data_IF_529426326011
#
_entry.id   IF_529426326011
#
_cell.length_a   1.000
_cell.length_b   1.000
_cell.length_c   1.000
_cell.angle_alpha   90.00
_cell.angle_beta   90.00
_cell.angle_gamma   90.00
#
_symmetry.space_group_name_H-M   'P 1'
#
loop_
_entity.id
_entity.type
_entity.pdbx_description
1 polymer ?
#
# COMPACT_ATOMS: atom_id res chain seq x y z
N UNK A 1 19.56 9.70 -25.62
CA UNK A 1 19.11 7.94 -25.18
C UNK A 1 17.99 7.94 -24.47
N UNK A 2 16.85 8.07 -25.28
CA UNK A 2 15.54 8.02 -24.85
C UNK A 2 15.21 6.47 -24.07
N UNK A 3 15.36 6.57 -22.56
CA UNK A 3 15.18 5.55 -21.88
C UNK A 3 13.22 5.59 -22.26
N UNK A 4 13.01 3.97 -23.08
CA UNK A 4 11.84 3.71 -23.14
C UNK A 4 11.16 3.52 -21.46
N UNK A 5 9.67 3.87 -21.91
CA UNK A 5 9.20 3.91 -20.78
C UNK A 5 9.06 2.36 -20.00
N UNK A 6 9.20 2.28 -18.82
CA UNK A 6 9.41 0.78 -18.55
C UNK A 6 7.60 -0.25 -18.57
N UNK A 7 7.71 -0.47 -19.56
CA UNK A 7 5.89 -1.29 -19.74
C UNK A 7 6.53 -2.39 -18.64
N UNK A 8 5.76 -1.73 -17.45
CA UNK A 8 4.90 -2.38 -16.03
C UNK A 8 4.31 -3.78 -17.04
N UNK A 9 5.23 -4.75 -16.79
CA UNK A 9 4.41 -6.19 -16.47
C UNK A 9 2.58 -6.37 -16.96
N UNK A 10 2.21 -7.08 -18.03
CA UNK A 10 0.68 -7.11 -18.24
C UNK A 10 -0.05 -7.90 -16.56
N UNK A 11 1.11 -8.59 -16.15
CA UNK A 11 0.28 -9.35 -14.83
C UNK A 11 -0.48 -8.80 -14.06
N UNK A 12 0.58 -7.22 -13.54
CA UNK A 12 0.52 -6.75 -12.85
C UNK A 12 -0.30 -5.32 -12.95
N UNK A 13 -1.15 -5.28 -14.17
CA UNK A 13 -2.56 -4.69 -14.60
C UNK A 13 -3.34 -5.06 -13.87
N UNK A 14 -4.46 -3.79 -13.16
CA UNK A 14 -5.79 -3.62 -12.71
C UNK A 14 -6.88 -4.71 -13.60
N UNK A 15 -7.34 -5.07 -13.01
CA UNK A 15 -8.31 -6.40 -13.59
C UNK A 15 -9.25 -5.16 -14.67
N UNK A 16 -9.89 -5.48 -15.33
CA UNK A 16 -10.92 -4.81 -16.02
C UNK A 16 -11.91 -3.75 -15.12
N UNK A 17 -12.58 -3.99 -13.91
CA UNK A 17 -13.39 -3.76 -13.79
C UNK A 17 -13.07 -2.22 -12.93
N UNK A 18 -11.49 -2.15 -12.59
CA UNK A 18 -10.72 -1.88 -11.53
C UNK A 18 -10.56 -0.74 -12.43
N UNK A 19 -10.03 -0.86 -13.54
CA UNK A 19 -9.46 0.01 -14.49
C UNK A 19 -10.85 1.18 -15.14
N UNK A 20 -11.92 0.62 -15.30
CA UNK A 20 -12.77 1.23 -15.29
C UNK A 20 -13.66 1.83 -14.17
N UNK A 21 -12.82 1.50 -13.07
CA UNK A 21 -13.06 2.71 -11.99
C UNK A 21 -12.62 3.63 -11.97
N UNK A 22 -11.39 3.13 -11.99
CA UNK A 22 -9.99 4.59 -12.36
C UNK A 22 -10.34 5.39 -13.72
N UNK A 23 -10.75 4.95 -14.44
CA UNK A 23 -11.12 5.29 -16.02
C UNK A 23 -12.11 6.56 -15.11
N UNK A 24 -13.08 6.29 -14.96
CA UNK A 24 -14.49 7.10 -14.34
C UNK A 24 -14.26 8.15 -13.20
N UNK A 25 -12.97 7.64 -12.24
CA UNK A 25 -12.42 8.60 -10.95
C UNK A 25 -11.19 9.42 -11.65
N UNK A 26 -10.74 9.09 -12.92
CA UNK A 26 -9.86 10.36 -13.04
C UNK A 26 -9.96 11.52 -13.68
N UNK A 27 -10.97 12.21 -14.03
CA UNK A 27 -11.71 13.64 -13.49
C UNK A 27 -12.00 14.11 -13.02
N UNK A 28 -12.18 13.17 -11.56
CA UNK A 28 -12.02 13.97 -10.26
C UNK A 28 -10.67 13.55 -9.47
N UNK A 29 -10.21 12.90 -9.74
CA UNK A 29 -8.32 12.49 -9.24
C UNK A 29 -7.61 14.16 -9.53
N UNK A 30 -8.17 14.41 -11.38
CA UNK A 30 -7.28 15.63 -11.64
C UNK A 30 -8.08 17.00 -10.81
N UNK A 31 -8.94 17.01 -10.53
CA UNK A 31 -10.03 17.97 -9.93
C UNK A 31 -9.54 18.18 -8.85
N UNK A 32 -9.00 17.28 -7.62
CA UNK A 32 -9.48 17.04 -5.96
C UNK A 32 -7.73 16.97 -5.70
N UNK A 33 -6.79 16.86 -6.55
CA UNK A 33 -5.28 15.87 -6.15
C UNK A 33 -5.24 15.03 -5.60
N UNK A 34 -6.67 13.25 -6.33
CA UNK A 34 -6.07 12.52 -5.82
C UNK A 34 -4.98 11.82 -6.63
N UNK A 35 -4.79 10.72 -5.49
CA UNK A 35 -3.89 9.55 -6.45
C UNK A 35 -3.96 8.19 -5.97
N UNK A 36 -3.78 7.49 -6.79
CA UNK A 36 -4.01 6.00 -6.70
C UNK A 36 -3.18 5.38 -5.80
N UNK A 37 -3.43 4.83 -4.69
CA UNK A 37 -2.96 4.51 -3.73
C UNK A 37 -3.24 2.68 -3.15
N UNK A 38 -2.53 2.00 -2.50
CA UNK A 38 -2.22 0.87 -2.10
C UNK A 38 -1.74 -0.27 -3.51
N UNK A 39 -2.53 -1.59 -3.10
CA UNK A 39 -1.74 -2.54 -3.45
C UNK A 39 -1.66 -2.41 -5.18
N UNK A 40 -2.85 -1.73 -5.94
CA UNK A 40 -2.52 -1.17 -6.95
C UNK A 40 -1.82 -0.35 -7.59
N UNK A 41 -1.31 0.95 -6.89
CA UNK A 41 0.00 1.72 -7.15
C UNK A 41 0.96 1.16 -7.21
N UNK A 42 1.17 0.16 -5.84
CA UNK A 42 2.49 -1.10 -5.75
C UNK A 42 2.65 -1.64 -7.06
N UNK A 43 1.38 -2.28 -7.31
CA UNK A 43 1.45 -2.87 -8.82
C UNK A 43 1.85 -1.96 -10.42
N UNK A 44 1.62 -0.54 -10.42
CA UNK A 44 1.92 0.83 -11.43
C UNK A 44 2.55 0.84 -11.85
N UNK A 45 4.10 0.68 -10.12
CA UNK A 45 5.49 0.56 -10.02
C UNK A 45 6.38 -0.57 -10.27
N UNK A 46 5.69 -1.20 -10.78
CA UNK A 46 5.51 -2.97 -11.21
C UNK A 46 6.59 -3.83 -10.22
N UNK A 47 5.68 -3.31 -8.86
CA UNK A 47 5.99 -3.98 -7.39
C UNK A 47 5.18 -5.20 -7.84
N UNK A 48 5.11 -6.27 -7.37
CA UNK A 48 4.33 -7.57 -7.52
C UNK A 48 3.65 -7.82 -6.22
N UNK A 49 3.25 -6.90 -6.03
CA UNK A 49 1.48 -6.68 -4.90
C UNK A 49 0.48 -7.69 -4.67
N UNK A 50 0.03 -8.51 -3.88
CA UNK A 50 -1.55 -8.42 -3.80
C UNK A 50 -2.79 -7.92 -5.04
N UNK A 51 -3.27 -8.68 -5.77
CA UNK A 51 -4.18 -8.66 -6.63
C UNK A 51 -5.17 -7.87 -5.22
N UNK A 52 -5.69 -6.75 -5.45
CA UNK A 52 -6.89 -6.07 -4.77
C UNK A 52 -8.39 -5.95 -6.04
N UNK A 53 -9.71 -6.19 -5.44
CA UNK A 53 -10.56 -5.91 -5.69
C UNK A 53 -11.10 -4.71 -6.22
N UNK A 54 -11.04 -3.79 -4.81
CA UNK A 54 -11.45 -2.40 -4.96
C UNK A 54 -10.15 -1.55 -5.29
N UNK A 55 -10.71 -0.43 -5.44
CA UNK A 55 -9.55 0.98 -5.69
C UNK A 55 -9.48 1.60 -4.63
N UNK A 56 -8.04 1.92 -4.07
CA UNK A 56 -8.13 3.06 -2.90
C UNK A 56 -7.44 4.14 -3.91
N UNK A 57 -7.85 5.58 -3.21
CA UNK A 57 -7.50 6.60 -3.87
C UNK A 57 -7.23 7.22 -2.43
N UNK A 58 -5.84 8.40 -2.50
CA UNK A 58 -5.24 9.27 -1.41
C UNK A 58 -5.49 10.72 -1.65
N UNK A 59 -5.43 11.72 -0.24
CA UNK A 59 -5.17 12.87 -0.51
C UNK A 59 -4.23 13.25 0.75
N UNK A 60 -3.79 14.59 0.22
CA UNK A 60 -2.83 15.11 0.73
C UNK A 60 -3.55 15.98 2.14
N UNK A 61 -5.10 16.53 1.45
CA UNK A 61 -5.54 17.67 1.65
C UNK A 61 -6.67 17.95 1.22
N UNK A 62 -7.61 17.33 0.34
CA UNK A 62 -9.26 17.07 -0.31
C UNK A 62 -10.04 17.06 1.22
N UNK A 63 -11.00 18.06 1.19
CA UNK A 63 -12.08 17.39 2.18
C UNK A 63 -12.88 15.74 0.98
N UNK A 64 -12.56 15.22 2.52
CA UNK A 64 -12.88 13.80 2.66
C UNK A 64 -14.76 13.45 1.67
N UNK A 65 -15.54 14.24 2.07
CA UNK A 65 -16.88 13.84 2.39
C UNK A 65 -17.43 14.70 0.74
N UNK A 66 -16.63 16.10 0.49
CA UNK A 66 -16.76 16.72 -0.73
C UNK A 66 -16.30 15.51 -1.78
N UNK A 67 -15.03 15.43 -1.91
CA UNK A 67 -14.71 14.74 -2.95
C UNK A 67 -15.92 12.76 -3.42
N UNK A 68 -16.14 12.57 -1.69
CA UNK A 68 -16.74 11.05 -1.86
C UNK A 68 -17.94 11.57 -2.74
N UNK A 69 -18.61 12.23 -2.61
CA UNK A 69 -20.08 12.76 -3.39
C UNK A 69 -19.66 13.38 -4.98
N UNK A 70 -18.34 13.46 -4.99
CA UNK A 70 -18.15 13.93 -6.67
C UNK A 70 -17.65 12.75 -7.18
N UNK A 71 -16.75 11.75 -6.49
CA UNK A 71 -16.78 10.14 -6.91
C UNK A 71 -18.25 9.61 -7.30
N UNK A 72 -19.31 9.73 -6.06
CA UNK A 72 -20.93 9.33 -6.23
C UNK A 72 -21.28 9.47 -7.60
N UNK A 73 -21.26 10.90 -7.74
CA UNK A 73 -22.11 11.70 -9.19
C UNK A 73 -21.17 11.17 -9.80
N UNK A 74 -20.19 11.08 -10.19
CA UNK A 74 -18.91 10.86 -11.32
C UNK A 74 -19.31 9.10 -11.79
N UNK A 75 -19.61 8.42 -10.60
CA UNK A 75 -20.20 6.82 -10.83
C UNK A 75 -21.39 6.38 -11.24
N UNK A 76 -22.31 7.61 -10.42
CA UNK A 76 -24.06 7.26 -11.17
C UNK A 76 -24.11 8.35 -12.12
N UNK A 77 -23.26 8.50 -12.56
CA UNK A 77 -23.54 9.16 -14.19
C UNK A 77 -22.62 8.33 -14.89
N UNK A 78 -22.05 7.78 -15.13
CA UNK A 78 -21.69 6.48 -15.93
C UNK A 78 -22.20 5.03 -15.50
N UNK A 79 -23.79 5.22 -15.62
CA UNK A 79 -24.58 4.50 -14.96
C UNK A 79 -24.09 3.19 -13.90
N UNK A 80 -23.42 3.86 -12.76
CA UNK A 80 -23.49 2.76 -11.45
C UNK A 80 -24.66 2.88 -10.38
N UNK A 81 -24.67 2.10 -9.87
CA UNK A 81 -25.22 2.62 -8.29
C UNK A 81 -23.79 2.92 -7.20
N UNK A 82 -24.00 3.50 -6.65
CA UNK A 82 -23.34 4.03 -5.54
C UNK A 82 -24.03 3.81 -3.94
N UNK A 83 -23.57 3.48 -3.34
CA UNK A 83 -23.89 3.30 -1.58
C UNK A 83 -22.54 3.74 -1.14
N UNK A 84 -23.05 4.62 0.04
CA UNK A 84 -22.17 5.30 0.63
C UNK A 84 -21.96 4.54 2.04
N UNK A 85 -20.88 4.02 2.38
CA UNK A 85 -20.37 3.67 3.70
C UNK A 85 -20.03 4.73 5.04
N UNK A 86 -20.23 4.51 6.29
CA UNK A 86 -19.75 5.62 7.53
C UNK A 86 -18.34 5.58 7.34
N UNK A 87 -17.91 6.47 7.35
CA UNK A 87 -16.40 6.74 7.34
C UNK A 87 -15.74 7.74 8.55
N UNK A 88 -14.61 7.47 8.56
CA UNK A 88 -13.94 9.06 9.86
C UNK A 88 -13.63 9.90 8.89
N UNK A 89 -12.78 10.70 10.00
CA UNK A 89 -12.08 11.94 9.69
C UNK A 89 -11.13 12.64 8.28
N UNK A 90 -10.21 10.31 8.17
CA UNK A 90 -9.38 9.98 7.47
C UNK A 90 -9.81 8.84 6.63
N UNK A 91 -10.87 8.46 6.41
CA UNK A 91 -11.16 7.86 5.61
C UNK A 91 -12.69 7.54 5.25
N UNK A 92 -12.98 7.57 4.15
CA UNK A 92 -14.65 7.80 3.07
C UNK A 92 -14.67 6.44 2.30
N UNK A 93 -15.65 6.00 2.31
CA UNK A 93 -15.81 4.66 1.81
C UNK A 93 -16.77 4.68 0.66
N UNK A 94 -17.12 3.99 -0.12
CA UNK A 94 -18.32 3.91 -1.69
C UNK A 94 -17.95 2.38 -1.68
N UNK A 95 -19.42 1.79 -1.89
CA UNK A 95 -19.66 0.65 -3.09
C UNK A 95 -20.08 0.87 -3.98
N UNK A 96 -19.29 0.68 -5.18
CA UNK A 96 -19.30 1.25 -6.37
C UNK A 96 -19.83 -0.20 -7.30
N UNK A 97 -21.20 -0.08 -8.14
CA UNK A 97 -21.42 -1.29 -8.93
C UNK A 97 -21.63 -0.85 -9.96
N UNK A 98 -20.77 -0.52 -11.19
CA UNK A 98 -20.51 -0.33 -12.58
C UNK A 98 -21.55 -1.41 -13.05
N UNK A 99 -22.17 -1.16 -13.91
CA UNK A 99 -23.03 -2.08 -15.14
C UNK A 99 -22.05 -2.75 -15.84
N UNK A 100 -20.77 -2.52 -16.24
CA UNK A 100 -19.87 -3.75 -16.53
C UNK A 100 -20.06 -5.03 -15.51
N UNK A 101 -19.78 -6.00 -15.45
CA UNK A 101 -19.65 -6.98 -14.49
C UNK A 101 -21.11 -7.21 -13.34
N UNK A 102 -21.65 -6.24 -13.16
CA UNK A 102 -22.86 -6.73 -12.00
C UNK A 102 -22.00 -6.53 -10.91
N UNK A 103 -21.17 -6.75 -10.04
CA UNK A 103 -20.66 -7.00 -8.84
C UNK A 103 -20.22 -5.79 -7.85
N UNK A 104 -19.86 -5.24 -7.35
CA UNK A 104 -19.75 -4.44 -6.38
C UNK A 104 -18.51 -4.39 -5.56
N UNK A 105 -17.64 -3.15 -6.22
CA UNK A 105 -16.33 -2.87 -5.80
C UNK A 105 -16.18 -2.08 -4.43
N UNK A 106 -15.22 -1.80 -3.32
CA UNK A 106 -14.81 -0.94 -2.76
C UNK A 106 -14.08 0.15 -2.97
N UNK A 107 -14.52 1.35 -3.49
CA UNK A 107 -13.59 2.40 -3.40
C UNK A 107 -13.33 3.37 -2.13
N UNK A 108 -12.05 3.33 -1.67
CA UNK A 108 -11.35 3.96 -0.18
C UNK A 108 -11.10 5.39 -0.54
N UNK A 109 -11.46 6.27 0.04
CA UNK A 109 -10.77 7.60 -0.06
C UNK A 109 -10.13 7.76 1.44
N UNK A 110 -8.79 7.82 1.63
CA UNK A 110 -8.17 8.32 2.09
C UNK A 110 -6.81 9.50 2.22
N UNK A 111 -7.54 9.85 3.94
CA UNK A 111 -6.30 11.50 3.92
C UNK A 111 -5.06 10.79 4.93
N UNK A 112 -3.82 11.05 3.49
CA UNK A 112 -2.57 10.34 4.22
C UNK A 112 -1.34 11.29 4.23
N UNK A 113 -0.89 11.96 4.77
CA UNK A 113 0.51 12.60 4.98
C UNK A 113 1.44 11.79 3.66
N UNK A 114 1.34 12.73 2.58
CA UNK A 114 1.76 12.27 1.26
C UNK A 114 3.17 13.29 1.34
N UNK A 115 4.30 12.69 1.42
CA UNK A 115 6.18 13.22 1.62
C UNK A 115 5.63 13.58 0.01
N UNK A 116 5.72 13.12 -0.47
CA UNK A 116 6.13 13.32 -2.13
C UNK A 116 5.27 13.38 -3.64
N UNK A 117 5.48 14.34 -4.45
CA UNK A 117 4.44 14.32 -5.68
C UNK A 117 3.84 12.83 -5.93
N UNK A 118 2.59 13.16 -6.30
CA UNK A 118 1.96 11.65 -7.39
C UNK A 118 2.74 12.01 -8.51
N UNK A 119 2.91 10.44 -8.89
CA UNK A 119 3.76 10.22 -10.54
C UNK A 119 2.55 9.79 -11.18
N UNK A 120 2.42 10.04 -12.79
CA UNK A 120 1.81 9.88 -13.49
C UNK A 120 1.73 8.48 -13.94
N UNK A 121 1.09 7.14 -13.89
CA UNK A 121 1.69 6.07 -14.82
C UNK A 121 0.25 5.65 -15.43
N UNK A 122 0.50 4.73 -16.61
CA UNK A 122 -0.40 4.06 -17.19
C UNK A 122 -0.86 3.07 -16.64
N UNK A 123 -2.27 2.94 -16.24
CA UNK A 123 -2.53 2.01 -15.27
C UNK A 123 -2.66 0.25 -16.63
N UNK A 124 -3.03 1.02 -18.05
CA UNK A 124 -3.41 0.00 -18.87
C UNK A 124 -4.85 0.40 -19.50
N UNK A 125 -5.73 -0.24 -20.67
CA UNK A 125 -6.69 0.18 -21.73
C UNK A 125 -8.18 -0.57 -20.49
N UNK A 126 -9.12 0.10 -20.54
CA UNK A 126 -10.13 -0.38 -20.28
C UNK A 126 -11.08 -1.69 -21.12
N UNK A 127 -10.93 -0.89 -22.00
CA UNK A 127 -12.03 -2.10 -22.83
C UNK A 127 -11.69 -3.31 -23.81
N UNK A 128 -12.62 -4.18 -24.36
CA UNK A 128 -12.42 -5.21 -25.22
C UNK A 128 -11.85 -4.92 -26.65
N UNK A 129 -12.56 -3.89 -27.22
CA UNK A 129 -12.14 -3.23 -28.72
C UNK A 129 -11.14 -2.87 -29.20
N UNK A 130 -10.24 -3.41 -28.57
CA UNK A 130 -8.67 -3.57 -29.71
C UNK A 130 -7.57 -2.20 -28.93
N UNK A 131 -6.63 -2.15 -29.57
CA UNK A 131 -5.63 -0.22 -29.04
C UNK A 131 -5.77 0.66 -29.22
N UNK A 132 -6.90 1.29 -29.12
CA UNK A 132 -8.06 2.35 -29.73
C UNK A 132 -8.15 3.47 -28.81
N UNK A 133 -8.92 2.36 -28.01
CA UNK A 133 -9.24 3.17 -26.78
C UNK A 133 -7.86 3.94 -25.40
N UNK A 134 -7.76 4.95 -25.67
CA UNK A 134 -6.71 5.60 -24.34
C UNK A 134 -6.96 4.81 -23.22
N UNK A 135 -5.03 4.93 -22.76
CA UNK A 135 -4.89 4.22 -22.06
C UNK A 135 -5.49 4.95 -20.35
N UNK A 136 -5.86 4.81 -19.59
CA UNK A 136 -5.83 5.00 -18.32
C UNK A 136 -4.47 5.67 -17.69
N UNK A 137 -4.44 6.72 -17.49
CA UNK A 137 -2.98 7.37 -16.89
C UNK A 137 -3.63 8.17 -15.92
N UNK A 138 -3.11 8.11 -14.37
CA UNK A 138 -3.44 8.39 -13.31
C UNK A 138 -2.40 8.97 -12.92
N UNK A 139 -2.43 9.83 -11.76
CA UNK A 139 -1.93 10.63 -10.36
C UNK A 139 -1.53 9.27 -9.30
N UNK A 140 -0.38 8.80 -9.52
CA UNK A 140 0.13 7.64 -8.59
C UNK A 140 0.81 8.13 -7.38
N UNK A 141 0.17 7.35 -6.08
CA UNK A 141 1.09 7.72 -5.11
C UNK A 141 2.58 7.41 -5.07
N UNK A 142 3.78 8.05 -5.26
CA UNK A 142 4.94 8.37 -5.05
C UNK A 142 5.50 6.56 -4.55
N UNK A 143 6.31 6.11 -5.42
CA UNK A 143 6.75 4.47 -4.88
C UNK A 143 7.30 4.74 -3.23
N UNK A 144 7.77 5.39 -2.74
CA UNK A 144 8.39 6.05 -1.54
C UNK A 144 6.76 6.07 -0.26
N UNK A 145 6.09 6.51 -0.79
CA UNK A 145 5.23 6.84 0.14
C UNK A 145 4.10 5.90 0.34
N UNK A 146 4.05 5.27 -1.29
CA UNK A 146 3.64 3.93 -0.83
C UNK A 146 4.19 3.04 -0.52
N UNK A 147 5.25 2.55 -0.05
CA UNK A 147 5.66 1.88 0.64
C UNK A 147 6.07 2.20 1.78
N UNK A 148 6.23 3.32 2.64
CA UNK A 148 5.55 3.78 3.75
C UNK A 148 4.42 3.45 4.33
N UNK A 149 3.27 3.74 3.36
CA UNK A 149 1.94 3.28 3.52
C UNK A 149 1.53 1.67 3.73
N UNK A 150 2.29 0.77 2.69
CA UNK A 150 2.17 -0.63 3.18
C UNK A 150 2.74 -1.15 4.20
N UNK A 151 3.96 -0.62 5.22
CA UNK A 151 4.37 -0.60 5.83
C UNK A 151 3.48 -0.44 6.97
N UNK A 152 3.08 0.74 7.20
CA UNK A 152 2.12 1.29 8.73
C UNK A 152 0.81 0.30 8.28
N UNK A 153 0.66 0.03 7.48
CA UNK A 153 -0.99 -0.75 7.06
C UNK A 153 -0.37 -2.41 7.96
N UNK A 154 0.47 -2.81 7.53
CA UNK A 154 1.32 -3.99 7.62
C UNK A 154 1.12 -4.19 9.64
N UNK A 155 2.21 -2.76 10.07
CA UNK A 155 1.73 -2.24 11.87
C UNK A 155 0.59 -2.11 11.87
N UNK A 156 -0.61 -1.45 11.34
CA UNK A 156 -2.27 -1.45 11.75
C UNK A 156 -2.74 -2.86 11.82
N UNK A 157 -2.74 -3.65 10.74
CA UNK A 157 -3.68 -4.46 10.21
C UNK A 157 -3.61 -5.71 10.82
N UNK A 158 -1.74 -6.63 10.72
CA UNK A 158 -1.14 -7.75 10.50
C UNK A 158 -1.86 -8.74 9.81
N UNK A 159 -2.24 -8.45 8.31
CA UNK A 159 -2.85 -9.39 7.85
C UNK A 159 -1.52 -9.79 6.77
N UNK A 160 -2.44 -11.30 6.01
CA UNK A 160 -1.70 -11.63 5.32
C UNK A 160 -0.88 -10.97 3.83
N UNK A 161 -2.27 -10.20 3.33
CA UNK A 161 -1.74 -9.25 2.08
C UNK A 161 -0.83 -8.25 2.30
N UNK A 162 -0.61 -7.70 3.41
CA UNK A 162 0.03 -6.66 3.51
C UNK A 162 1.55 -7.13 4.04
N UNK A 163 1.76 -7.94 4.84
CA UNK A 163 3.21 -8.93 4.54
C UNK A 163 3.63 -9.03 3.24
N UNK A 164 2.63 -10.32 2.45
CA UNK A 164 2.92 -10.45 1.22
C UNK A 164 3.33 -8.76 0.19
N UNK A 165 2.58 -7.47 0.32
CA UNK A 165 3.20 -6.44 0.11
C UNK A 165 4.29 -6.03 0.45
N UNK A 166 4.78 -6.02 1.62
CA UNK A 166 6.30 -5.13 2.28
C UNK A 166 7.50 -6.19 1.53
N UNK A 167 7.18 -7.61 1.88
CA UNK A 167 7.59 -8.51 1.19
C UNK A 167 7.94 -8.61 -0.04
N UNK A 168 7.04 -8.23 -0.66
CA UNK A 168 7.82 -7.52 -2.73
C UNK A 168 7.99 -6.76 -2.84
N UNK A 169 7.90 -5.17 -1.29
CA UNK A 169 8.69 -4.37 -1.51
C UNK A 169 10.01 -4.46 -1.56
N UNK A 170 10.72 -5.70 -1.02
CA UNK A 170 12.13 -5.58 -0.43
C UNK A 170 13.21 -6.10 -1.77
N UNK A 171 12.27 -6.05 -2.99
CA UNK A 171 13.22 -6.21 -4.64
C UNK A 171 13.43 -4.61 -4.70
N UNK A 172 12.97 -3.40 -4.33
CA UNK A 172 12.95 -2.49 -4.54
C UNK A 172 13.97 -1.67 -3.42
N UNK A 173 13.55 -2.01 -1.88
CA UNK A 173 14.20 -1.70 -0.72
C UNK A 173 14.60 -2.57 0.35
N UNK A 174 15.57 -2.19 0.78
CA UNK A 174 15.96 -2.69 2.19
C UNK A 174 15.22 -2.82 3.18
N UNK A 175 14.93 -3.38 4.23
CA UNK A 175 14.05 -3.82 5.43
C UNK A 175 14.48 -2.28 6.08
N UNK A 176 15.20 -1.87 6.43
CA UNK A 176 15.76 -0.82 7.33
C UNK A 176 15.40 0.25 6.61
N UNK A 177 15.25 0.61 5.46
CA UNK A 177 14.84 1.51 4.50
C UNK A 177 13.57 1.33 4.20
N UNK A 178 12.80 0.48 4.38
CA UNK A 178 11.64 0.53 4.39
C UNK A 178 10.61 0.82 5.71
N UNK A 179 11.49 0.68 6.90
CA UNK A 179 11.80 0.98 8.72
C UNK A 179 11.85 2.80 8.48
N UNK A 180 12.57 2.74 7.78
CA UNK A 180 12.98 4.74 7.81
C UNK A 180 11.65 5.44 7.17
N UNK A 181 11.75 4.97 5.99
CA UNK A 181 9.89 5.57 5.40
C UNK A 181 8.92 5.85 5.78
N UNK A 182 8.59 4.33 6.70
CA UNK A 182 7.19 4.18 7.84
C UNK A 182 7.70 5.50 8.79
N UNK A 183 8.25 5.53 9.66
CA UNK A 183 8.84 6.09 10.58
C UNK A 183 9.01 7.41 10.10
N UNK A 184 9.36 8.10 9.06
CA UNK A 184 9.10 9.39 8.39
C UNK A 184 7.66 10.12 7.97
N UNK A 185 6.72 8.91 7.93
CA UNK A 185 5.17 8.74 7.22
C UNK A 185 4.35 9.21 8.39
N UNK A 186 4.66 8.68 9.62
CA UNK A 186 4.33 8.61 11.30
C UNK A 186 5.75 8.06 12.13
N UNK A 187 5.53 9.42 12.62
CA UNK A 187 6.40 9.72 14.11
C UNK A 187 5.72 8.51 15.63
N UNK A 188 4.74 8.39 15.38
CA UNK A 188 4.12 7.29 16.05
C UNK A 188 4.66 5.84 16.01
N UNK A 189 5.11 5.44 14.48
CA UNK A 189 5.42 3.88 14.31
C UNK A 189 6.60 3.30 15.27
N UNK A 190 6.05 2.27 15.44
CA UNK A 190 7.01 1.61 16.63
C UNK A 190 7.41 -0.17 15.62
N UNK A 191 8.81 0.20 15.93
CA UNK A 191 9.42 -0.73 15.27
C UNK A 191 8.87 -2.46 15.95
N UNK A 192 8.72 -2.12 17.57
CA UNK A 192 8.54 -3.27 18.13
C UNK A 192 7.13 -3.71 17.68
N UNK A 193 6.19 -2.99 17.57
CA UNK A 193 4.96 -3.54 16.98
C UNK A 193 4.96 -4.19 15.40
N UNK A 194 6.14 -3.84 14.15
CA UNK A 194 5.88 -4.02 13.33
C UNK A 194 6.86 -5.86 13.98
N UNK A 195 8.29 -5.87 14.59
CA UNK A 195 8.02 -7.48 14.79
C UNK A 195 6.57 -8.05 15.66
N UNK A 196 5.98 -7.90 16.63
CA UNK A 196 4.91 -8.16 17.11
C UNK A 196 4.30 -9.19 16.14
N UNK A 197 3.94 -8.25 14.59
CA UNK A 197 3.33 -8.32 13.69
C UNK A 197 3.80 -9.52 12.66
N UNK A 198 5.39 -8.88 12.33
CA UNK A 198 5.95 -9.65 11.64
C UNK A 198 5.81 -11.63 12.23
N UNK A 199 6.43 -11.36 13.38
CA UNK A 199 5.99 -12.88 14.29
C UNK A 199 4.53 -13.68 14.26
N UNK A 200 3.61 -12.65 14.58
CA UNK A 200 1.98 -13.43 14.53
C UNK A 200 2.03 -13.89 12.68
N UNK A 201 2.55 -13.66 12.05
CA UNK A 201 2.49 -13.48 10.49
C UNK A 201 3.14 -15.03 10.35
N UNK A 202 4.57 -14.92 10.45
CA UNK A 202 5.75 -16.14 10.69
C UNK A 202 4.62 -17.18 11.17
N UNK A 203 3.53 -17.67 12.15
CA UNK A 203 2.83 -18.28 12.70
C UNK A 203 1.72 -18.86 12.01
N UNK A 204 0.84 -17.89 11.37
CA UNK A 204 -0.13 -17.90 10.48
C UNK A 204 -0.37 -18.82 9.67
N UNK A 205 -1.83 -19.69 9.42
CA UNK A 205 -1.81 -20.83 9.05
C UNK A 205 -1.65 -20.38 7.01
N UNK A 206 -0.88 -21.54 6.61
CA UNK A 206 -0.24 -21.25 5.05
C UNK A 206 -1.63 -21.00 4.45
N UNK A 207 -3.08 -21.33 4.45
CA UNK A 207 -3.58 -21.61 3.79
C UNK A 207 -4.01 -19.84 3.27
N UNK A 208 -4.12 -19.18 4.54
CA UNK A 208 -3.99 -17.51 4.37
C UNK A 208 -3.52 -16.70 3.30
N UNK A 209 -1.89 -17.04 3.26
CA UNK A 209 -1.55 -16.66 2.04
C UNK A 209 -1.47 -17.63 1.09
N UNK A 210 -1.92 -18.84 0.76
CA UNK A 210 -2.17 -19.46 -0.61
C UNK A 210 -3.91 -19.06 -1.02
N UNK A 211 -4.54 -18.12 0.33
CA UNK A 211 -6.05 -17.67 -0.63
C UNK A 211 -5.43 -16.69 -1.27
N UNK A 212 -4.06 -15.93 -0.78
CA UNK A 212 -3.91 -14.19 -1.54
C UNK A 212 -3.17 -14.44 -2.92
N UNK A 213 -2.78 -16.22 -3.05
CA UNK A 213 -2.27 -15.82 -4.57
C UNK A 213 -0.76 -16.62 -4.28
N UNK A 214 0.18 -16.65 -2.73
CA UNK A 214 1.15 -16.86 -2.82
C UNK A 214 1.55 -18.39 -3.01
N UNK A 215 1.98 -19.26 -4.03
CA UNK A 215 2.07 -20.28 -4.13
C UNK A 215 2.40 -21.51 -3.55
N UNK A 216 2.29 -22.65 -2.87
CA UNK A 216 2.18 -23.58 -1.79
C UNK A 216 4.10 -23.47 -1.51
N UNK A 217 4.92 -23.38 -2.20
CA UNK A 217 6.08 -23.92 -2.15
C UNK A 217 7.07 -22.63 -1.39
N UNK A 218 5.95 -21.35 -2.08
CA UNK A 218 6.80 -20.43 -1.61
C UNK A 218 6.51 -19.76 -0.02
N UNK A 219 5.23 -20.06 0.73
CA UNK A 219 4.63 -19.55 2.14
C UNK A 219 5.46 -19.98 2.82
N UNK A 220 6.45 -20.94 3.06
CA UNK A 220 7.54 -21.23 4.04
C UNK A 220 8.88 -20.42 4.08
N UNK A 221 9.01 -19.78 2.45
CA UNK A 221 9.94 -18.86 2.42
C UNK A 221 9.79 -17.21 3.06
N UNK A 222 8.48 -16.54 2.58
CA UNK A 222 8.16 -15.82 3.12
C UNK A 222 7.60 -15.67 4.55
N UNK A 223 7.21 -16.82 5.52
CA UNK A 223 7.41 -16.77 6.76
C UNK A 223 9.08 -16.74 7.48
N UNK A 224 9.70 -17.30 6.56
CA UNK A 224 10.78 -17.59 7.44
C UNK A 224 11.52 -15.95 7.07
N UNK A 225 11.27 -15.28 5.88
CA UNK A 225 12.10 -13.98 5.83
C UNK A 225 11.32 -13.13 6.78
N UNK A 226 9.87 -13.25 7.08
CA UNK A 226 9.03 -12.48 8.06
C UNK A 226 9.78 -12.32 9.70
N UNK A 227 10.05 -13.77 9.92
CA UNK A 227 10.30 -14.40 11.23
C UNK A 227 12.36 -13.89 11.53
N UNK A 228 12.90 -13.80 10.14
CA UNK A 228 14.03 -13.48 10.28
C UNK A 228 14.41 -12.03 10.63
N UNK A 229 13.35 -10.85 9.60
CA UNK A 229 13.52 -9.51 9.91
C UNK A 229 12.73 -8.92 11.63
N UNK A 230 11.88 -9.76 11.98
CA UNK A 230 10.83 -10.04 13.29
C UNK A 230 12.27 -10.43 14.26
N UNK A 231 13.32 -10.92 14.23
CA UNK A 231 14.22 -11.26 15.09
C UNK A 231 15.44 -10.14 15.21
N UNK A 232 15.73 -9.80 13.75
CA UNK A 232 16.78 -8.33 13.75
C UNK A 232 16.28 -7.56 14.46
N UNK A 233 14.88 -7.14 13.75
CA UNK A 233 14.36 -6.13 14.58
C UNK A 233 14.36 -5.73 16.41
N UNK A 234 14.40 -7.20 16.82
CA UNK A 234 14.34 -7.22 17.89
C UNK A 234 15.78 -7.06 18.81
N UNK A 235 16.40 -7.42 18.01
CA UNK A 235 18.09 -7.34 18.10
C UNK A 235 18.63 -6.16 18.28
N UNK A 236 18.05 -5.12 17.51
CA UNK A 236 18.30 -3.69 17.22
C UNK A 236 17.48 -2.87 18.26
N UNK A 237 16.54 -3.84 18.97
CA UNK A 237 15.38 -3.07 19.85
C UNK A 237 16.56 -3.03 21.48
N UNK A 238 17.38 -4.17 21.31
CA UNK A 238 17.92 -4.31 22.47
C UNK A 238 19.28 -3.72 22.68
N UNK A 239 19.83 -3.75 21.74
CA UNK A 239 20.82 -2.71 21.47
C UNK A 239 21.02 -1.55 21.82
N UNK A 240 19.72 -0.71 21.54
CA UNK A 240 18.73 0.83 21.49
C UNK A 240 19.22 0.90 23.11
N UNK A 241 18.48 -0.33 23.33
CA UNK A 241 18.06 -0.23 25.12
C UNK A 241 19.17 -0.10 25.81
N UNK A 242 20.01 -1.09 25.33
CA UNK A 242 21.51 -0.67 26.16
C UNK A 242 22.22 0.25 25.59
N UNK A 243 22.23 1.17 24.75
CA UNK A 243 23.21 1.92 24.97
C UNK A 243 22.47 2.95 25.39
N UNK A 244 20.98 3.45 26.06
CA UNK A 244 20.59 4.42 26.25
C UNK A 244 20.81 4.52 27.88
N UNK A 245 20.53 2.97 28.39
CA UNK A 245 20.75 2.88 29.65
C UNK A 245 21.82 2.76 30.37
N UNK A 246 23.19 3.13 29.15
CA UNK A 246 24.06 3.34 29.46
C UNK A 246 24.47 2.49 30.12
N UNK A 247 26.25 1.51 29.40
CA UNK A 247 27.15 0.70 30.09
C UNK A 247 27.55 1.02 31.61
N UNK A 248 26.99 1.46 32.70
CA UNK A 248 27.18 2.35 33.90
C UNK A 248 27.98 0.42 34.01
N UNK A 249 29.50 0.68 33.88
CA UNK A 249 30.75 -0.14 34.12
C UNK A 249 31.13 0.42 35.52
N UNK A 250 30.50 -0.59 36.56
CA UNK A 250 30.99 -0.51 37.86
C UNK A 250 32.46 -0.45 38.40
N UNK A 251 33.30 -0.91 37.01
CA UNK A 251 34.79 -1.15 37.12
C UNK A 251 35.70 -0.15 36.66
N UNK A 252 34.93 0.87 36.23
CA UNK A 252 36.00 2.26 35.58
C UNK A 252 35.90 3.27 37.17
N UNK A 253 35.24 3.10 37.89
CA UNK A 253 35.60 4.07 38.97
C UNK A 253 36.45 3.15 40.02
N UNK A 254 37.99 3.40 39.88
CA UNK A 254 38.70 3.00 40.25
C UNK A 254 40.28 3.08 40.18
N UNK A 255 40.36 4.49 39.61
CA UNK A 255 41.79 4.68 39.33
C UNK A 255 42.49 5.93 39.35
N UNK A 256 41.51 6.82 40.03
CA UNK A 256 42.13 8.24 40.46
C UNK A 256 42.57 8.55 41.98
N UNK A 257 43.53 7.59 42.78
CA UNK A 257 43.51 8.74 44.17
C UNK A 257 45.09 9.22 44.34
#
# INVERSE_FOLDING_TARGET
MTTAPHTVDASLRPGRAQLRLAAVAAPVCDRYGLALAGGHALRAHGVAACAQDGLTLATGGADLPEVAEALGEAYRAAGGGVAERPGTPRLEQLVVRLALGGRSHSVELRKEPLGHRPVRLDLGTPGPDGPDEPPVVLPVVALEDAAALATALLVDRGMPRDLIDVHALTRCYREGELLALAGELDQDFQPAALADRLETLAEAADGRFRARGVPAGAVDGLKRWALAWAQDLRLDLLETQEAADGLHDPYLEDEEA
#
